data_IF_448366110817
#
_entry.id   IF_448366110817
#
_cell.length_a   1.000
_cell.length_b   1.000
_cell.length_c   1.000
_cell.angle_alpha   90.00
_cell.angle_beta   90.00
_cell.angle_gamma   90.00
#
_symmetry.space_group_name_H-M   'P 1'
#
loop_
_entity.id
_entity.type
_entity.pdbx_description
1 polymer ?
#
# COMPACT_ATOMS: atom_id res chain seq x y z
N UNK A 1 -37.58 32.83 -3.34
CA UNK A 1 -38.35 32.92 -2.24
C UNK A 1 -38.27 31.69 -1.19
N UNK A 2 -37.80 31.85 0.27
CA UNK A 2 -37.58 30.86 0.92
C UNK A 2 -39.48 30.19 0.85
N UNK A 3 -39.81 28.55 1.37
CA UNK A 3 -40.72 28.32 0.96
C UNK A 3 -41.28 29.02 2.55
N UNK A 4 -40.61 29.18 3.50
CA UNK A 4 -41.09 29.94 4.77
C UNK A 4 -41.65 31.46 4.51
N UNK A 5 -40.86 31.85 3.78
CA UNK A 5 -41.20 33.43 4.15
C UNK A 5 -42.74 33.76 2.45
N UNK A 6 -42.31 32.50 1.99
CA UNK A 6 -43.92 32.70 1.11
C UNK A 6 -45.17 32.40 1.46
N UNK A 7 -45.03 31.25 2.28
CA UNK A 7 -46.25 30.89 3.78
C UNK A 7 -46.31 32.23 4.41
N UNK A 8 -45.83 32.76 5.32
CA UNK A 8 -46.19 33.71 6.06
C UNK A 8 -46.27 35.00 5.67
N UNK A 9 -45.67 35.32 4.16
CA UNK A 9 -46.12 36.32 3.53
C UNK A 9 -45.48 37.48 4.33
N UNK A 10 -44.05 37.49 4.57
CA UNK A 10 -43.62 38.17 5.49
C UNK A 10 -41.70 37.63 5.51
N UNK A 11 -40.53 38.79 5.52
CA UNK A 11 -39.46 38.44 5.54
C UNK A 11 -38.90 38.00 6.63
N UNK A 12 -38.76 36.99 6.86
CA UNK A 12 -37.89 36.16 8.07
C UNK A 12 -36.68 37.08 8.38
N UNK A 13 -36.00 37.85 7.44
CA UNK A 13 -34.52 38.57 7.68
C UNK A 13 -34.53 39.70 6.59
N UNK A 14 -34.06 40.51 7.50
CA UNK A 14 -34.01 42.11 6.92
C UNK A 14 -33.24 42.08 5.36
N UNK A 15 -33.98 42.81 4.45
CA UNK A 15 -33.27 42.86 2.53
C UNK A 15 -32.18 43.14 2.65
N UNK A 16 -31.52 43.75 3.29
CA UNK A 16 -30.35 44.03 3.53
C UNK A 16 -29.00 42.64 3.48
N UNK A 17 -29.32 42.02 4.08
CA UNK A 17 -28.59 40.94 4.45
C UNK A 17 -28.81 39.56 3.57
N UNK A 18 -28.81 39.94 2.47
CA UNK A 18 -28.74 38.98 0.77
C UNK A 18 -28.14 37.49 1.63
N UNK A 19 -26.80 37.54 1.99
CA UNK A 19 -26.23 36.36 1.97
C UNK A 19 -26.53 35.54 3.40
N UNK A 20 -26.93 36.07 4.41
CA UNK A 20 -27.71 35.21 5.73
C UNK A 20 -28.75 34.53 5.17
N UNK A 21 -30.29 35.60 4.22
CA UNK A 21 -31.08 34.75 3.54
C UNK A 21 -30.83 33.29 2.89
N UNK A 22 -29.82 33.79 2.03
CA UNK A 22 -29.38 32.58 0.95
C UNK A 22 -28.91 31.42 1.60
N UNK A 23 -27.98 31.69 2.89
CA UNK A 23 -27.19 30.26 3.89
C UNK A 23 -28.84 30.19 4.50
N UNK A 24 -29.31 30.26 5.18
CA UNK A 24 -30.41 29.87 5.47
C UNK A 24 -31.56 29.44 4.56
N UNK A 25 -31.68 29.45 3.39
CA UNK A 25 -32.61 28.79 2.40
C UNK A 25 -31.90 27.71 1.64
N UNK A 26 -30.57 27.82 1.89
CA UNK A 26 -30.17 26.82 0.85
C UNK A 26 -28.94 25.75 1.78
N UNK A 27 -29.00 26.05 2.99
CA UNK A 27 -28.37 25.31 3.88
C UNK A 27 -26.70 25.51 3.63
N UNK A 28 -26.07 26.51 2.80
CA UNK A 28 -24.59 26.88 2.71
C UNK A 28 -24.11 27.39 3.78
N UNK A 29 -22.68 27.42 3.79
CA UNK A 29 -22.34 28.83 4.59
C UNK A 29 -22.13 29.72 3.71
N UNK A 30 -21.94 31.30 4.34
CA UNK A 30 -21.97 32.44 4.16
C UNK A 30 -20.45 32.40 3.06
N UNK A 31 -19.66 31.83 3.56
CA UNK A 31 -18.21 31.74 3.12
C UNK A 31 -18.54 31.12 1.61
N UNK A 32 -19.19 29.88 1.66
CA UNK A 32 -19.61 29.57 0.52
C UNK A 32 -20.17 30.21 -0.38
N UNK A 33 -21.28 30.84 -0.76
CA UNK A 33 -22.08 31.59 -0.84
C UNK A 33 -21.14 32.91 -1.67
N UNK A 34 -20.00 33.22 -0.99
CA UNK A 34 -19.40 34.19 -0.99
C UNK A 34 -17.94 33.47 -1.87
N UNK A 35 -17.65 32.84 -1.93
CA UNK A 35 -17.10 31.76 -3.02
C UNK A 35 -17.53 31.83 -4.03
N UNK A 36 -18.43 31.48 -4.61
CA UNK A 36 -19.52 31.08 -5.67
C UNK A 36 -19.58 32.31 -6.50
N UNK A 37 -20.14 33.57 -5.17
CA UNK A 37 -20.42 35.11 -6.10
C UNK A 37 -18.96 35.34 -6.28
N UNK A 38 -17.76 35.32 -5.99
CA UNK A 38 -16.37 35.47 -6.70
C UNK A 38 -16.08 34.98 -7.71
N UNK A 39 -16.05 33.50 -7.47
CA UNK A 39 -16.22 33.08 -9.19
C UNK A 39 -16.48 33.15 -10.22
N UNK A 40 -17.94 33.37 -9.68
CA UNK A 40 -19.04 34.22 -10.66
C UNK A 40 -18.58 35.47 -11.61
N UNK A 41 -18.16 36.68 -10.65
CA UNK A 41 -17.32 37.57 -10.90
C UNK A 41 -16.36 37.51 -11.95
N UNK A 42 -15.62 36.80 -11.64
CA UNK A 42 -14.25 36.85 -12.52
C UNK A 42 -14.82 35.58 -13.87
N UNK A 43 -16.12 35.05 -14.10
CA UNK A 43 -16.12 34.25 -15.60
C UNK A 43 -17.30 33.28 -15.11
N UNK A 44 -17.60 33.08 -16.24
CA UNK A 44 -18.47 31.69 -16.51
C UNK A 44 -18.30 30.77 -15.40
N UNK A 45 -19.25 30.27 -14.11
CA UNK A 45 -19.16 29.63 -13.29
C UNK A 45 -19.06 28.27 -14.11
N UNK A 46 -18.02 27.59 -13.76
CA UNK A 46 -17.40 26.29 -14.20
C UNK A 46 -17.65 25.14 -13.23
N UNK A 47 -17.94 24.37 -13.63
CA UNK A 47 -18.67 22.91 -12.97
C UNK A 47 -17.33 22.33 -12.67
N UNK A 48 -17.41 21.91 -10.99
CA UNK A 48 -15.64 21.24 -10.20
C UNK A 48 -15.39 20.27 -11.26
N UNK A 49 -13.95 20.85 -11.47
CA UNK A 49 -12.96 19.97 -12.70
C UNK A 49 -12.91 18.42 -11.99
N UNK A 50 -13.49 17.38 -13.19
CA UNK A 50 -13.86 16.02 -12.68
C UNK A 50 -12.03 15.42 -12.67
N UNK A 51 -10.91 15.95 -13.05
CA UNK A 51 -9.73 15.81 -12.83
C UNK A 51 -9.44 16.17 -11.03
N UNK A 52 -9.24 14.79 -10.49
CA UNK A 52 -8.56 14.76 -9.06
C UNK A 52 -7.36 15.32 -9.42
N UNK A 53 -6.65 16.37 -8.26
CA UNK A 53 -5.63 17.04 -8.09
C UNK A 53 -4.48 15.99 -8.43
N UNK A 54 -3.91 15.69 -9.18
CA UNK A 54 -3.04 14.80 -9.48
C UNK A 54 -1.86 14.32 -8.49
N UNK A 55 -2.18 13.46 -7.91
CA UNK A 55 -1.34 13.70 -6.81
C UNK A 55 0.04 13.15 -7.11
N UNK A 56 1.28 13.35 -6.92
CA UNK A 56 2.28 13.59 -7.71
C UNK A 56 2.70 12.19 -8.21
N UNK A 57 2.88 11.65 -9.21
CA UNK A 57 3.31 10.75 -9.96
C UNK A 57 4.01 10.43 -8.92
N UNK A 58 3.84 8.72 -8.40
CA UNK A 58 4.73 7.98 -7.45
C UNK A 58 6.18 7.60 -8.35
N UNK A 59 6.88 8.19 -7.75
CA UNK A 59 8.46 8.22 -7.82
C UNK A 59 8.18 6.56 -8.21
N UNK A 60 8.46 6.22 -9.56
CA UNK A 60 8.95 4.93 -10.28
C UNK A 60 9.75 4.65 -9.43
N UNK A 61 9.53 3.10 -8.19
CA UNK A 61 10.74 2.81 -7.55
C UNK A 61 10.67 1.88 -8.26
N UNK A 62 11.75 1.50 -9.48
CA UNK A 62 12.49 0.65 -9.96
C UNK A 62 13.85 0.23 -8.91
N UNK A 63 13.72 -0.95 -8.13
CA UNK A 63 14.37 -1.47 -7.74
C UNK A 63 14.41 -3.16 -8.44
N UNK A 64 15.92 -3.38 -8.88
CA UNK A 64 16.37 -4.52 -9.40
C UNK A 64 15.62 -5.62 -8.72
N UNK A 65 15.53 -6.77 -9.13
CA UNK A 65 15.33 -8.36 -7.96
C UNK A 65 16.84 -8.74 -7.11
N UNK A 66 17.44 -8.36 -7.56
CA UNK A 66 18.73 -8.01 -6.85
C UNK A 66 18.66 -7.23 -5.62
N UNK A 67 18.29 -6.42 -5.79
CA UNK A 67 18.30 -5.28 -4.72
C UNK A 67 17.43 -6.18 -3.73
N UNK A 68 16.31 -6.64 -4.30
CA UNK A 68 15.19 -6.89 -3.30
C UNK A 68 15.22 -8.06 -2.51
N UNK A 69 15.86 -9.30 -3.08
CA UNK A 69 16.62 -10.10 -2.26
C UNK A 69 18.04 -10.08 -1.28
N UNK A 70 18.90 -8.71 -1.58
CA UNK A 70 19.70 -7.86 -0.49
C UNK A 70 19.09 -7.35 0.60
N UNK A 71 17.71 -6.54 0.26
CA UNK A 71 17.01 -5.93 1.68
C UNK A 71 16.24 -7.14 2.10
N UNK A 72 15.81 -8.26 1.39
CA UNK A 72 14.88 -9.50 2.08
C UNK A 72 16.07 -10.17 2.88
N UNK A 73 17.41 -10.23 2.77
CA UNK A 73 18.77 -11.09 3.73
C UNK A 73 18.92 -9.69 4.34
N UNK A 74 18.70 -8.68 4.67
CA UNK A 74 19.10 -7.75 5.37
C UNK A 74 17.90 -7.70 6.79
N UNK A 75 16.52 -7.81 5.93
CA UNK A 75 15.32 -7.71 7.52
C UNK A 75 16.01 -9.34 7.86
N UNK A 76 16.08 -10.54 7.27
CA UNK A 76 16.51 -11.30 8.17
C UNK A 76 17.58 -11.43 9.07
N UNK A 77 18.47 -10.82 8.62
CA UNK A 77 19.70 -10.56 9.56
C UNK A 77 19.81 -9.55 10.85
N UNK A 78 18.77 -8.83 11.13
CA UNK A 78 18.39 -8.28 12.07
C UNK A 78 17.36 -8.81 13.00
N UNK A 79 16.15 -9.86 12.44
CA UNK A 79 16.17 -10.75 13.15
C UNK A 79 17.10 -11.79 13.89
N UNK A 80 17.89 -12.60 12.91
CA UNK A 80 17.92 -13.52 13.10
C UNK A 80 19.61 -13.25 13.65
N UNK A 81 20.60 -12.60 13.50
CA UNK A 81 21.98 -12.28 14.15
C UNK A 81 21.70 -11.20 15.28
N UNK A 82 20.85 -9.89 14.86
CA UNK A 82 21.10 -8.85 15.72
C UNK A 82 19.93 -8.96 16.75
N UNK A 83 18.96 -9.83 16.70
CA UNK A 83 17.84 -10.00 17.36
C UNK A 83 17.44 -8.62 17.90
N UNK A 84 16.92 -7.53 16.79
CA UNK A 84 16.30 -6.57 16.81
C UNK A 84 15.30 -6.20 15.84
N UNK A 85 13.97 -5.96 16.59
CA UNK A 85 12.82 -5.40 15.70
C UNK A 85 13.22 -4.26 14.56
N UNK A 86 13.22 -4.37 13.37
CA UNK A 86 14.06 -3.28 12.29
C UNK A 86 13.14 -2.24 12.64
N UNK A 87 13.32 -1.12 12.56
CA UNK A 87 12.00 -0.15 11.76
C UNK A 87 13.20 0.59 10.97
N UNK A 88 12.47 1.07 9.84
CA UNK A 88 12.56 2.06 8.45
C UNK A 88 13.64 3.10 8.44
N UNK A 89 14.11 3.62 9.44
CA UNK A 89 15.60 4.28 10.12
C UNK A 89 16.39 3.84 9.81
N UNK A 90 16.78 2.30 10.78
CA UNK A 90 18.18 1.60 10.96
C UNK A 90 18.06 0.77 9.63
N UNK A 91 16.83 0.21 9.32
CA UNK A 91 16.66 -0.85 8.08
C UNK A 91 17.51 0.25 7.02
N UNK A 92 17.09 1.38 6.53
CA UNK A 92 17.70 2.10 5.71
C UNK A 92 18.99 2.34 5.76
N UNK A 93 19.77 2.71 6.66
CA UNK A 93 21.23 2.88 7.14
C UNK A 93 21.39 1.50 6.60
N UNK A 94 21.07 0.21 7.41
CA UNK A 94 22.05 -0.71 6.92
C UNK A 94 21.97 -1.20 5.66
N UNK A 95 20.54 -0.83 4.83
CA UNK A 95 20.57 -1.05 3.11
C UNK A 95 21.68 -0.01 2.22
N UNK A 96 21.69 1.15 2.94
CA UNK A 96 22.92 2.22 2.43
C UNK A 96 24.08 1.66 2.60
N UNK A 97 24.53 0.93 3.54
CA UNK A 97 26.09 0.29 3.47
C UNK A 97 26.23 -1.00 3.10
N UNK A 98 25.39 -1.44 2.16
CA UNK A 98 25.64 -2.56 1.17
C UNK A 98 24.87 -2.29 -0.12
N UNK A 99 24.66 -1.33 -0.32
CA UNK A 99 23.54 -1.25 -1.89
C UNK A 99 23.74 0.55 -1.89
N UNK A 100 23.71 0.80 -3.19
CA UNK A 100 23.33 2.49 -3.33
C UNK A 100 22.10 2.84 -3.22
N UNK A 101 21.47 2.65 -2.11
CA UNK A 101 19.88 3.09 -2.06
C UNK A 101 19.84 4.88 -2.03
N UNK A 102 19.42 5.59 -3.03
CA UNK A 102 19.68 6.78 -3.70
C UNK A 102 18.07 7.71 -2.66
N UNK A 103 16.95 6.59 -2.53
CA UNK A 103 16.14 6.99 -1.97
C UNK A 103 15.64 7.10 -0.49
N UNK A 104 14.75 7.73 0.18
CA UNK A 104 14.39 7.85 1.53
C UNK A 104 13.51 7.07 1.97
N UNK A 105 13.18 7.45 3.55
CA UNK A 105 12.51 6.13 4.30
C UNK A 105 11.05 6.04 4.17
N UNK A 106 10.63 6.72 3.18
CA UNK A 106 8.92 6.80 2.87
C UNK A 106 9.19 6.42 1.67
N UNK A 107 10.40 6.26 0.55
CA UNK A 107 10.37 5.14 -0.86
C UNK A 107 10.43 3.64 0.21
N UNK A 108 11.47 3.59 0.95
CA UNK A 108 11.51 2.45 1.71
C UNK A 108 10.57 1.47 2.04
N UNK A 109 9.74 2.46 2.92
CA UNK A 109 8.25 1.63 3.20
C UNK A 109 7.37 1.41 2.35
N UNK A 110 7.32 2.30 1.31
CA UNK A 110 6.56 1.82 -0.10
C UNK A 110 6.85 0.51 -1.07
N UNK A 111 8.51 0.50 -0.99
CA UNK A 111 9.38 -0.65 -1.50
C UNK A 111 8.77 -2.32 -0.78
N UNK A 112 9.03 -2.15 0.41
CA UNK A 112 8.55 -3.13 1.61
C UNK A 112 7.48 -3.24 1.01
N UNK A 113 6.21 -2.23 1.40
CA UNK A 113 4.74 -2.71 0.79
C UNK A 113 4.87 -3.44 0.12
N UNK A 114 5.39 -3.14 -1.37
CA UNK A 114 5.40 -3.72 -2.88
C UNK A 114 5.58 -5.25 -2.77
N UNK A 115 7.24 -5.41 -2.55
CA UNK A 115 7.55 -6.99 -1.64
C UNK A 115 7.21 -7.90 -0.66
N UNK A 116 5.76 -6.87 -0.61
CA UNK A 116 4.96 -8.47 0.43
C UNK A 116 5.17 -7.88 1.91
N UNK A 117 5.98 -6.92 2.46
CA UNK A 117 5.79 -6.90 3.90
C UNK A 117 5.06 -6.32 4.65
N UNK A 118 4.60 -6.23 5.67
CA UNK A 118 3.75 -5.32 6.76
C UNK A 118 4.37 -4.93 8.23
N UNK A 119 3.76 -3.64 8.52
CA UNK A 119 4.00 -3.53 9.49
C UNK A 119 3.10 -4.08 10.71
N UNK A 120 2.71 -5.06 11.88
CA UNK A 120 1.89 -5.36 12.60
C UNK A 120 1.87 -5.02 13.82
N UNK A 121 1.05 -4.40 14.14
CA UNK A 121 1.05 -3.74 15.45
C UNK A 121 0.58 -5.03 16.69
N UNK A 122 1.79 -4.83 17.76
CA UNK A 122 1.92 -5.59 18.62
C UNK A 122 1.01 -4.83 20.14
N UNK A 123 0.81 -5.77 21.18
CA UNK A 123 0.41 -5.06 21.83
C UNK A 123 1.31 -4.07 22.89
N UNK A 124 2.86 -4.17 22.92
CA UNK A 124 3.68 -4.00 23.42
C UNK A 124 4.04 -2.00 22.54
N UNK A 125 3.28 -1.46 21.93
CA UNK A 125 3.62 -0.14 20.89
C UNK A 125 4.35 -0.55 20.03
N UNK A 126 5.21 -1.59 19.96
CA UNK A 126 5.66 -2.02 19.02
C UNK A 126 5.40 -2.02 17.95
N UNK A 127 5.82 -2.07 16.93
CA UNK A 127 5.42 -3.04 15.52
C UNK A 127 6.07 -3.20 14.25
N UNK A 128 6.37 -4.62 14.57
CA UNK A 128 7.03 -5.91 13.79
C UNK A 128 6.93 -5.39 12.60
N UNK A 129 8.52 -5.41 11.60
CA UNK A 129 7.66 -5.98 10.52
C UNK A 129 7.78 -7.51 9.83
N UNK A 130 6.84 -7.80 9.07
CA UNK A 130 6.80 -9.54 8.91
C UNK A 130 6.41 -9.38 7.22
N UNK A 131 6.71 -10.61 6.67
CA UNK A 131 6.40 -10.70 5.62
C UNK A 131 4.82 -11.38 5.21
N UNK A 132 4.29 -10.92 4.28
CA UNK A 132 3.06 -11.44 4.12
C UNK A 132 2.91 -12.89 3.78
N UNK A 133 1.90 -13.82 4.87
CA UNK A 133 1.80 -14.92 5.09
C UNK A 133 1.71 -15.91 3.78
N UNK A 134 1.13 -15.22 2.65
CA UNK A 134 0.73 -15.78 1.43
C UNK A 134 2.04 -15.75 0.25
N UNK A 135 3.05 -14.39 0.63
CA UNK A 135 4.06 -14.54 0.01
C UNK A 135 5.04 -15.69 0.26
N UNK A 136 5.12 -15.87 2.20
CA UNK A 136 6.06 -16.75 2.88
C UNK A 136 5.77 -18.13 2.62
N UNK A 137 4.95 -18.46 2.44
CA UNK A 137 4.11 -19.44 1.89
C UNK A 137 4.57 -20.08 0.80
N UNK A 138 4.06 -18.85 -0.42
CA UNK A 138 4.80 -19.61 -1.58
C UNK A 138 6.03 -19.68 -1.93
N UNK A 139 7.05 -19.08 -1.16
CA UNK A 139 8.53 -19.38 -0.96
C UNK A 139 8.97 -19.90 -0.76
N UNK A 140 7.79 -20.97 0.51
CA UNK A 140 7.91 -22.45 1.57
C UNK A 140 7.73 -23.31 0.56
N UNK A 141 6.98 -23.25 -0.71
CA UNK A 141 6.43 -23.96 -1.43
C UNK A 141 7.77 -24.46 -2.71
N UNK A 142 7.70 -23.26 -3.00
CA UNK A 142 9.12 -23.24 -3.82
C UNK A 142 10.53 -23.99 -3.55
N UNK A 143 10.68 -23.79 -2.25
CA UNK A 143 12.16 -24.13 -1.93
C UNK A 143 12.29 -25.69 -1.56
N UNK A 144 10.67 -26.08 -1.25
CA UNK A 144 10.67 -27.70 -0.80
C UNK A 144 10.47 -28.41 -2.36
N UNK A 145 10.20 -27.88 -3.44
CA UNK A 145 10.28 -28.60 -5.20
C UNK A 145 12.09 -28.52 -5.05
N UNK A 146 12.46 -27.44 -4.55
CA UNK A 146 13.80 -27.78 -4.98
C UNK A 146 14.46 -28.54 -4.30
N UNK A 147 14.39 -28.58 -2.82
CA UNK A 147 15.21 -29.75 -1.95
C UNK A 147 14.97 -31.06 -2.83
N UNK A 148 13.63 -31.63 -3.17
CA UNK A 148 12.92 -32.88 -3.90
C UNK A 148 13.58 -33.00 -5.17
N UNK A 149 14.26 -31.95 -5.79
CA UNK A 149 14.97 -32.24 -7.23
C UNK A 149 16.40 -32.48 -6.87
N UNK A 150 16.78 -31.44 -6.28
CA UNK A 150 18.40 -31.96 -5.80
C UNK A 150 18.82 -33.44 -5.12
N UNK A 151 17.46 -34.43 -4.81
CA UNK A 151 17.65 -35.76 -4.33
C UNK A 151 17.32 -36.35 -5.36
N UNK A 152 17.31 -36.38 -6.61
CA UNK A 152 17.00 -37.43 -7.22
C UNK A 152 18.36 -37.54 -7.98
N UNK A 153 19.85 -37.33 -8.14
CA UNK A 153 21.01 -37.30 -8.95
C UNK A 153 21.44 -38.05 -7.65
N UNK A 154 21.64 -39.30 -7.65
CA UNK A 154 22.77 -40.18 -7.06
C UNK A 154 21.81 -41.88 -7.32
N UNK A 155 22.58 -42.27 -8.31
CA UNK A 155 22.79 -43.96 -8.41
C UNK A 155 22.14 -45.05 -7.45
N UNK A 156 22.46 -46.35 -7.88
CA UNK A 156 22.32 -47.25 -8.59
C UNK A 156 20.91 -48.52 -8.27
N UNK A 157 20.03 -48.78 -9.44
CA UNK A 157 20.53 -49.99 -9.94
C UNK A 157 19.94 -51.11 -8.95
N UNK A 158 19.54 -52.72 -9.69
CA UNK A 158 19.23 -54.12 -9.73
C UNK A 158 17.87 -54.20 -8.53
N UNK A 159 16.73 -54.04 -9.72
CA UNK A 159 15.77 -55.37 -9.61
C UNK A 159 14.52 -55.08 -10.98
N UNK A 160 15.66 -54.99 -12.19
CA UNK A 160 14.88 -55.71 -13.37
C UNK A 160 15.65 -56.94 -14.15
N UNK A 161 15.49 -57.92 -13.10
CA UNK A 161 15.25 -59.32 -14.52
C UNK A 161 15.72 -60.71 -13.13
N UNK A 162 15.32 -61.64 -13.74
CA UNK A 162 15.03 -62.70 -12.87
C UNK A 162 13.75 -63.00 -11.69
N UNK A 163 12.50 -63.37 -11.91
CA UNK A 163 12.27 -64.59 -11.62
C UNK A 163 11.52 -65.06 -12.39
N UNK A 164 11.73 -66.19 -13.47
CA UNK A 164 10.99 -67.11 -13.88
C UNK A 164 10.19 -67.99 -12.77
N UNK A 165 8.83 -68.26 -13.17
CA UNK A 165 8.86 -69.35 -12.27
C UNK A 165 6.83 -69.53 -13.47
N UNK A 166 6.91 -70.32 -14.15
CA UNK A 166 6.37 -71.43 -14.28
C UNK A 166 5.24 -71.64 -13.53
N UNK A 167 4.18 -71.94 -14.69
CA UNK A 167 2.66 -72.77 -14.08
C UNK A 167 1.11 -71.66 -14.20
N UNK A 168 0.92 -72.11 -15.76
CA UNK A 168 -0.58 -72.87 -15.51
C UNK A 168 -0.72 -73.76 -16.84
N UNK A 169 -1.32 -74.47 -16.68
CA UNK A 169 -1.70 -75.51 -17.56
C UNK A 169 -3.16 -75.55 -18.23
#
# INVERSE_FOLDING_TARGET
MCVKDRQNNNLTFTLNNAYYRASRCTGLSKRALSAIQNEAKKGPLCSPSKKKRQCKKETNLNVDDFDRDVIHRIIEEFYLTKKIVPTCIKLLAAIREKTEFPWGVTSLRKLLKDMGYRWLNCHNKLRILVERPAVAYARSIYLRKFEVSDGEDSDTDSTKYSVSESDAA
#
